data_IF_204185265849
#
_entry.id   IF_204185265849
#
_cell.length_a   1.000
_cell.length_b   1.000
_cell.length_c   1.000
_cell.angle_alpha   90.00
_cell.angle_beta   90.00
_cell.angle_gamma   90.00
#
_symmetry.space_group_name_H-M   'P 1'
#
loop_
_entity.id
_entity.type
_entity.pdbx_description
1 polymer ?
#
# COMPACT_ATOMS: atom_id res chain seq x y z
N UNK A 1 -6.20 12.61 0.20
CA UNK A 1 -6.26 11.30 -0.03
C UNK A 1 -4.77 11.23 -0.28
N UNK A 2 -4.28 10.02 0.35
CA UNK A 2 -2.46 9.87 0.44
C UNK A 2 -2.29 9.31 -0.83
N UNK A 3 -1.20 8.87 -0.46
CA UNK A 3 -0.02 8.16 -1.75
C UNK A 3 0.52 6.90 -0.55
N UNK A 4 0.54 6.14 -1.36
CA UNK A 4 1.35 4.92 -0.63
C UNK A 4 2.04 4.04 -2.04
N UNK A 5 3.48 3.61 -2.03
CA UNK A 5 4.42 2.73 -2.86
C UNK A 5 5.14 1.55 -1.86
N UNK A 6 5.12 0.57 -2.43
CA UNK A 6 5.83 -0.58 -1.81
C UNK A 6 6.70 -0.74 -3.06
N UNK A 7 7.77 -1.67 -2.15
CA UNK A 7 8.98 -1.94 -3.34
C UNK A 7 9.69 -3.47 -2.65
N UNK A 8 9.91 -4.42 -3.36
CA UNK A 8 10.23 -5.66 -3.35
C UNK A 8 11.65 -5.44 -4.01
N UNK A 9 12.69 -5.58 -3.74
CA UNK A 9 14.35 -5.51 -4.06
C UNK A 9 15.27 -6.52 -4.02
N UNK A 10 16.08 -6.95 -4.74
CA UNK A 10 17.57 -7.80 -4.03
C UNK A 10 18.60 -6.52 -3.39
N UNK A 11 18.10 -5.04 -3.52
CA UNK A 11 18.73 -4.12 -3.12
C UNK A 11 18.00 -3.30 -1.58
N UNK A 12 18.90 -2.43 -0.92
CA UNK A 12 18.68 -1.76 -0.17
C UNK A 12 17.08 -0.79 -0.67
N UNK A 13 15.82 -0.76 -0.52
CA UNK A 13 14.61 -0.51 -0.70
C UNK A 13 14.49 1.01 -0.37
N UNK A 14 15.46 1.54 0.72
CA UNK A 14 14.90 2.81 1.38
C UNK A 14 15.21 3.90 0.71
N UNK A 15 16.52 4.01 -0.18
CA UNK A 15 16.67 5.27 -1.49
C UNK A 15 15.76 5.44 -2.27
N UNK A 16 14.94 4.22 -2.74
CA UNK A 16 14.04 4.08 -3.91
C UNK A 16 12.40 4.66 -3.70
N UNK A 17 12.62 3.91 -1.93
CA UNK A 17 10.76 4.59 -0.97
C UNK A 17 11.18 5.94 -0.93
N UNK A 18 12.62 6.65 -0.68
CA UNK A 18 12.86 7.82 -0.66
C UNK A 18 12.26 8.70 -1.51
N UNK A 19 12.77 8.55 -3.02
CA UNK A 19 12.69 9.00 -4.10
C UNK A 19 10.95 9.03 -4.67
N UNK A 20 10.48 7.84 -4.62
CA UNK A 20 9.30 7.41 -4.99
C UNK A 20 8.13 8.37 -3.89
N UNK A 21 8.08 8.42 -2.96
CA UNK A 21 7.65 9.50 -2.10
C UNK A 21 7.49 10.51 -2.36
N UNK A 22 8.66 10.88 -2.58
CA UNK A 22 8.92 13.04 -2.93
C UNK A 22 8.44 12.96 -4.05
N UNK A 23 8.40 12.44 -5.19
CA UNK A 23 6.95 12.49 -6.51
C UNK A 23 5.74 12.09 -6.31
N UNK A 24 5.35 11.52 -5.27
CA UNK A 24 4.09 11.49 -4.98
C UNK A 24 3.69 12.69 -3.57
N UNK A 25 4.55 13.30 -3.43
CA UNK A 25 4.45 14.12 -2.15
C UNK A 25 3.37 15.20 -2.44
N UNK A 26 2.95 15.09 -3.72
CA UNK A 26 1.62 16.51 -3.84
C UNK A 26 0.22 15.86 -3.20
N UNK A 27 0.41 13.91 -3.59
CA UNK A 27 -1.23 13.40 -3.14
C UNK A 27 -1.26 13.62 -0.97
N UNK A 28 -0.04 13.68 -0.72
CA UNK A 28 -0.19 14.24 0.83
C UNK A 28 0.94 15.01 1.42
N UNK A 29 0.55 15.93 2.48
CA UNK A 29 1.89 16.74 2.76
C UNK A 29 1.58 17.06 4.09
N UNK A 30 0.74 16.33 5.03
CA UNK A 30 0.54 16.24 6.51
C UNK A 30 1.84 15.40 7.59
N UNK A 31 1.87 14.41 7.03
CA UNK A 31 2.82 13.05 7.49
C UNK A 31 3.97 11.69 6.37
N UNK A 32 4.77 12.18 6.37
CA UNK A 32 5.14 10.99 5.77
C UNK A 32 5.88 9.51 6.47
N UNK A 33 6.04 8.57 6.09
CA UNK A 33 6.68 7.28 7.02
C UNK A 33 6.90 6.27 5.59
N UNK A 34 8.05 5.52 6.10
CA UNK A 34 8.99 4.15 5.21
C UNK A 34 8.99 3.07 6.52
N UNK A 35 8.30 1.88 5.90
CA UNK A 35 8.59 0.68 7.23
C UNK A 35 9.83 -0.22 6.16
N UNK A 36 10.92 -0.77 6.20
CA UNK A 36 11.40 -1.77 5.49
C UNK A 36 11.23 -2.84 6.57
N UNK A 37 11.88 -4.68 5.50
CA UNK A 37 11.83 -5.90 6.05
C UNK A 37 13.47 -6.33 6.13
N UNK A 38 14.15 -6.54 7.12
CA UNK A 38 15.22 -7.11 6.76
C UNK A 38 15.50 -7.90 8.12
N UNK A 39 15.80 -9.23 7.11
CA UNK A 39 15.83 -10.70 8.32
C UNK A 39 14.64 -10.88 8.96
N UNK A 40 13.89 -10.88 8.20
CA UNK A 40 12.31 -10.77 9.49
C UNK A 40 11.93 -9.40 10.85
N UNK A 41 12.84 -8.74 10.94
CA UNK A 41 12.90 -7.53 11.40
C UNK A 41 12.67 -6.17 10.68
N UNK A 42 11.75 -5.53 11.11
CA UNK A 42 11.29 -4.20 10.56
C UNK A 42 11.39 -3.09 11.40
N UNK A 43 12.09 -2.57 10.28
CA UNK A 43 12.23 -1.30 10.57
C UNK A 43 11.25 0.49 10.25
N UNK A 44 11.40 1.38 10.67
CA UNK A 44 10.06 2.08 11.14
C UNK A 44 10.47 3.19 11.01
N UNK A 45 10.16 4.46 10.27
CA UNK A 45 10.61 5.64 10.70
C UNK A 45 9.15 5.95 10.15
N UNK A 46 8.47 7.44 11.02
CA UNK A 46 7.29 7.78 10.50
C UNK A 46 7.12 9.28 11.56
N UNK A 47 6.51 10.12 10.80
CA UNK A 47 6.29 11.86 11.09
C UNK A 47 5.61 12.76 10.69
N UNK A 48 4.88 13.61 11.59
CA UNK A 48 4.23 14.48 10.68
C UNK A 48 5.58 15.37 9.84
N UNK A 49 5.21 16.22 8.78
CA UNK A 49 6.16 16.62 7.83
C UNK A 49 6.34 16.18 6.54
N UNK A 50 6.84 17.25 5.80
CA UNK A 50 7.04 16.83 4.30
C UNK A 50 8.18 15.41 4.35
N UNK A 51 8.50 14.54 3.06
CA UNK A 51 9.38 13.36 2.94
C UNK A 51 10.64 13.85 3.25
N UNK A 52 10.79 15.21 2.58
CA UNK A 52 11.82 15.68 2.87
C UNK A 52 12.70 16.46 4.57
N UNK A 53 11.55 16.44 5.21
CA UNK A 53 11.78 16.92 6.61
C UNK A 53 11.56 15.60 7.73
N UNK A 54 10.71 14.97 7.44
CA UNK A 54 11.01 13.27 7.74
C UNK A 54 12.09 12.52 7.74
N UNK A 55 13.02 12.59 6.69
CA UNK A 55 14.25 11.59 6.04
C UNK A 55 15.33 12.33 6.02
N UNK A 56 16.39 12.04 6.60
CA UNK A 56 17.77 12.98 6.60
C UNK A 56 18.28 11.30 5.94
N UNK A 57 19.69 11.58 5.59
CA UNK A 57 20.54 10.72 4.91
C UNK A 57 20.57 9.72 5.86
N UNK A 58 20.90 9.78 6.73
CA UNK A 58 21.31 9.17 8.69
C UNK A 58 19.74 8.06 8.62
N UNK A 59 18.42 8.51 8.73
CA UNK A 59 17.41 7.59 8.65
C UNK A 59 17.25 6.92 7.34
N UNK A 60 17.66 7.12 6.09
CA UNK A 60 17.21 6.33 5.10
C UNK A 60 18.47 5.28 5.72
N UNK A 61 19.89 5.38 5.89
CA UNK A 61 20.42 4.40 6.41
C UNK A 61 20.37 3.30 7.47
N UNK A 62 19.14 4.05 8.33
CA UNK A 62 18.91 2.72 9.74
C UNK A 62 17.46 2.42 8.78
N UNK A 63 17.02 2.80 7.87
CA UNK A 63 15.98 1.78 7.34
C UNK A 63 16.12 0.86 6.57
N UNK A 64 17.07 -0.49 6.70
CA UNK A 64 17.56 -1.12 6.29
C UNK A 64 16.51 -2.37 5.60
N UNK A 65 17.21 -3.30 4.84
CA UNK A 65 16.02 -4.33 4.35
C UNK A 65 15.77 -3.69 2.48
N UNK A 66 15.06 -5.60 1.91
CA UNK A 66 14.88 -5.50 0.39
C UNK A 66 13.59 -5.50 0.37
N UNK A 67 12.49 -5.53 1.18
CA UNK A 67 11.04 -5.14 0.99
C UNK A 67 10.65 -3.64 2.03
N UNK A 68 10.07 -3.22 1.15
CA UNK A 68 9.34 -1.96 1.93
C UNK A 68 8.21 -1.48 1.72
N UNK A 69 7.54 -0.32 2.29
CA UNK A 69 6.67 0.22 2.08
C UNK A 69 6.26 1.66 2.50
N UNK A 70 6.10 2.64 1.86
CA UNK A 70 6.31 4.07 2.31
C UNK A 70 4.39 4.93 1.94
N UNK A 71 4.29 5.92 2.87
CA UNK A 71 3.47 6.65 3.34
C UNK A 71 3.27 7.76 3.08
N UNK A 72 2.44 8.91 2.31
CA UNK A 72 2.29 10.43 2.08
C UNK A 72 1.35 10.34 2.91
N UNK A 73 0.59 11.33 3.71
CA UNK A 73 -0.84 11.51 4.18
C UNK A 73 -1.48 12.60 3.91
N UNK A 74 -2.46 12.38 3.52
CA UNK A 74 -3.41 13.53 3.50
C UNK A 74 -4.51 13.49 4.25
N UNK A 75 -4.24 14.68 5.41
CA UNK A 75 -5.47 14.85 6.53
C UNK A 75 -7.19 14.72 6.47
N UNK A 76 -7.65 13.60 6.74
CA UNK A 76 -9.14 12.97 6.48
C UNK A 76 -9.72 12.86 7.92
N UNK A 77 -10.62 12.42 8.24
CA UNK A 77 -10.87 12.54 9.71
C UNK A 77 -9.74 11.95 10.69
N UNK A 78 -10.40 12.71 12.12
CA UNK A 78 -9.11 12.38 13.42
C UNK A 78 -7.82 13.49 13.10
N UNK A 79 -7.73 14.42 12.59
CA UNK A 79 -6.49 15.90 12.83
C UNK A 79 -5.27 15.02 12.11
N UNK A 80 -4.23 15.80 12.73
CA UNK A 80 -3.10 15.77 12.51
C UNK A 80 -1.88 15.55 13.85
N UNK A 81 -2.38 14.22 14.26
CA UNK A 81 -1.37 13.51 15.12
C UNK A 81 -0.46 12.22 14.84
N UNK A 82 0.56 12.62 15.24
CA UNK A 82 1.58 11.33 14.66
C UNK A 82 1.65 9.87 14.81
N UNK A 83 -0.41 9.23 15.84
CA UNK A 83 -0.81 8.24 15.71
C UNK A 83 -1.45 7.89 14.57
N UNK A 84 -1.78 8.82 13.73
CA UNK A 84 -2.20 8.38 12.45
C UNK A 84 -1.52 8.05 11.36
N UNK A 85 -0.13 8.87 11.50
CA UNK A 85 0.82 8.28 10.50
C UNK A 85 1.14 6.97 9.95
N UNK A 86 1.16 6.83 8.59
CA UNK A 86 1.79 5.24 8.05
C UNK A 86 3.03 5.58 8.09
N UNK A 87 3.70 3.89 7.86
CA UNK A 87 2.78 2.84 7.74
C UNK A 87 2.10 2.55 9.64
N UNK A 88 1.19 1.76 9.59
CA UNK A 88 0.97 1.26 10.85
C UNK A 88 1.03 -0.14 11.05
N UNK A 89 1.50 -1.21 11.92
CA UNK A 89 1.78 -2.09 12.24
C UNK A 89 0.92 -3.07 13.67
N UNK A 90 0.96 -4.40 13.64
CA UNK A 90 0.61 -5.39 14.05
C UNK A 90 1.31 -6.30 14.28
N UNK A 91 1.77 -7.44 15.56
CA UNK A 91 2.53 -8.12 15.86
C UNK A 91 2.03 -9.45 15.61
N UNK A 92 0.76 -9.56 15.12
CA UNK A 92 -0.01 -10.89 15.73
C UNK A 92 -1.11 -11.44 14.32
N UNK A 93 -0.95 -12.21 13.62
CA UNK A 93 -0.06 -13.59 13.34
C UNK A 93 1.63 -13.30 13.31
N UNK A 94 2.05 -12.67 12.45
CA UNK A 94 3.38 -12.28 11.40
C UNK A 94 4.07 -11.31 12.19
N UNK A 95 3.49 -10.13 12.22
CA UNK A 95 4.12 -8.99 12.11
C UNK A 95 3.97 -8.43 10.54
N UNK A 96 3.16 -7.60 10.72
CA UNK A 96 2.17 -7.13 9.17
C UNK A 96 2.77 -5.46 9.62
N UNK A 97 2.80 -5.07 8.46
CA UNK A 97 2.97 -3.31 8.34
C UNK A 97 1.86 -2.85 6.93
N UNK A 98 1.04 -1.46 7.24
CA UNK A 98 -0.17 -1.33 6.44
C UNK A 98 0.43 0.11 5.94
N UNK A 99 0.21 0.17 4.31
CA UNK A 99 0.48 1.29 3.67
C UNK A 99 -1.57 1.45 3.38
N UNK A 100 -2.16 2.63 3.55
CA UNK A 100 -3.08 2.55 2.84
C UNK A 100 -3.59 3.90 2.14
N UNK A 101 -3.88 3.55 0.87
CA UNK A 101 -4.96 4.71 0.78
C UNK A 101 -6.13 5.04 0.36
N UNK A 102 -7.05 5.24 0.71
CA UNK A 102 -8.75 5.26 0.68
C UNK A 102 -9.59 5.50 2.19
N UNK A 103 -10.86 4.93 1.94
CA UNK A 103 -11.72 5.62 3.35
C UNK A 103 -12.50 4.32 3.35
N UNK A 104 -12.77 3.70 4.78
CA UNK A 104 -14.03 2.88 5.33
C UNK A 104 -15.53 3.77 5.48
N UNK A 105 -16.72 3.11 4.99
CA UNK A 105 -17.80 3.34 5.22
C UNK A 105 -18.24 2.77 6.81
N UNK A 106 -17.94 1.79 6.84
CA UNK A 106 -18.15 0.46 7.92
C UNK A 106 -17.07 0.58 9.22
N UNK A 107 -16.24 1.65 9.00
CA UNK A 107 -15.21 1.50 10.10
C UNK A 107 -15.71 0.96 11.92
N UNK A 108 -16.76 1.81 12.51
CA UNK A 108 -17.46 1.59 13.27
C UNK A 108 -17.81 0.42 13.51
N UNK A 109 -18.06 -0.06 12.44
CA UNK A 109 -18.99 -1.79 12.59
C UNK A 109 -18.09 -2.79 13.26
N UNK A 110 -17.19 -2.92 11.71
CA UNK A 110 -15.69 -3.12 11.95
C UNK A 110 -14.77 -3.30 13.60
N UNK A 111 -14.53 -2.17 13.82
CA UNK A 111 -14.15 -1.84 15.26
C UNK A 111 -14.74 -2.57 16.00
N UNK A 112 -16.08 -2.38 16.11
CA UNK A 112 -17.01 -3.04 17.11
C UNK A 112 -16.86 -4.52 16.99
N UNK A 113 -16.58 -5.40 15.91
CA UNK A 113 -16.49 -6.77 15.56
C UNK A 113 -15.01 -7.05 16.17
N UNK A 114 -13.89 -6.44 15.45
CA UNK A 114 -12.46 -6.83 15.75
C UNK A 114 -12.60 -6.91 17.92
N UNK A 115 -13.21 -5.87 18.65
CA UNK A 115 -12.78 -5.96 19.92
C UNK A 115 -13.41 -6.74 20.36
N UNK A 116 -14.61 -7.14 19.97
CA UNK A 116 -15.93 -7.94 20.57
C UNK A 116 -15.82 -9.48 20.48
N UNK A 117 -15.75 -9.74 18.72
CA UNK A 117 -15.70 -11.18 18.51
C UNK A 117 -14.31 -11.74 18.14
N UNK A 118 -13.58 -10.83 17.99
CA UNK A 118 -11.78 -11.11 17.28
C UNK A 118 -10.89 -10.83 18.60
N UNK A 119 -11.20 -10.50 19.37
CA UNK A 119 -10.22 -9.96 20.83
C UNK A 119 -9.06 -9.26 20.27
N UNK A 120 -8.93 -8.05 19.20
CA UNK A 120 -8.55 -7.38 18.60
C UNK A 120 -8.46 -5.94 19.22
N UNK A 121 -7.46 -5.37 19.92
CA UNK A 121 -7.47 -3.96 20.43
C UNK A 121 -6.89 -2.85 19.25
N UNK A 122 -7.29 -1.91 19.05
CA UNK A 122 -7.16 -1.13 18.03
C UNK A 122 -6.24 0.16 19.12
N UNK A 123 -5.94 0.90 18.84
CA UNK A 123 -4.87 2.03 19.21
C UNK A 123 -5.46 3.18 18.74
N UNK A 124 -6.04 3.54 17.71
CA UNK A 124 -6.67 4.30 17.00
C UNK A 124 -8.38 4.43 16.24
N UNK A 125 -8.90 5.49 16.02
CA UNK A 125 -9.52 5.39 15.61
C UNK A 125 -9.74 5.23 13.14
N UNK A 126 -8.52 4.83 13.16
CA UNK A 126 -8.14 5.20 11.34
C UNK A 126 -8.79 3.26 10.62
N UNK A 127 -9.08 4.55 9.90
CA UNK A 127 -9.87 2.93 9.03
C UNK A 127 -8.47 2.17 8.94
N UNK A 128 -7.54 2.33 8.48
CA UNK A 128 -6.19 2.01 8.52
C UNK A 128 -5.91 0.86 8.70
N UNK A 129 -6.01 1.15 10.49
CA UNK A 129 -5.40 -0.12 11.74
C UNK A 129 -6.99 -1.31 11.37
N UNK A 130 -7.98 -0.68 11.37
CA UNK A 130 -9.14 -1.63 11.05
C UNK A 130 -8.74 -2.55 9.86
N UNK A 131 -8.60 -2.04 8.21
CA UNK A 131 -7.97 -2.74 7.63
C UNK A 131 -7.12 -3.51 8.01
N UNK A 132 -5.90 -3.05 8.75
CA UNK A 132 -4.57 -4.17 9.04
C UNK A 132 -5.42 -5.18 9.96
N UNK A 133 -5.72 -4.70 11.09
CA UNK A 133 -6.41 -5.90 11.65
C UNK A 133 -7.74 -7.01 11.40
N UNK A 134 -8.47 -6.72 10.45
CA UNK A 134 -9.20 -7.40 9.58
C UNK A 134 -8.01 -8.24 8.71
N UNK A 135 -7.72 -7.81 7.86
CA UNK A 135 -6.58 -8.77 6.97
C UNK A 135 -5.72 -9.44 8.09
N UNK A 136 -4.88 -9.31 9.06
CA UNK A 136 -4.30 -10.34 10.15
C UNK A 136 -4.88 -10.97 10.77
N UNK A 137 -6.72 -10.81 10.67
CA UNK A 137 -7.28 -11.94 11.27
C UNK A 137 -7.96 -13.01 10.34
N UNK A 138 -8.04 -12.67 9.20
CA UNK A 138 -8.31 -13.46 8.05
C UNK A 138 -7.25 -14.57 7.10
N UNK A 139 -6.10 -14.13 7.77
CA UNK A 139 -4.39 -14.41 7.40
C UNK A 139 -4.61 -14.95 8.56
N UNK A 140 -4.71 -14.92 10.00
CA UNK A 140 -4.64 -16.01 10.89
C UNK A 140 -5.31 -17.45 11.15
N UNK A 141 -6.43 -17.37 10.18
CA UNK A 141 -7.49 -18.41 9.59
C UNK A 141 -6.66 -18.62 8.89
N UNK A 142 -5.95 -18.97 8.13
CA UNK A 142 -5.24 -19.54 6.97
C UNK A 142 -4.78 -20.47 8.06
N UNK A 143 -4.13 -20.88 9.25
CA UNK A 143 -3.60 -21.02 9.49
C UNK A 143 -2.77 -22.01 9.62
N UNK A 144 -1.35 -20.82 8.94
CA UNK A 144 0.27 -21.16 8.66
C UNK A 144 1.17 -20.62 8.89
N UNK A 145 2.40 -20.63 9.32
CA UNK A 145 3.51 -19.93 9.86
C UNK A 145 4.13 -19.35 8.34
N UNK A 146 4.07 -19.77 7.17
CA UNK A 146 4.16 -19.55 6.34
C UNK A 146 3.20 -19.59 5.07
N UNK A 147 2.26 -18.78 5.39
CA UNK A 147 1.28 -18.83 3.88
C UNK A 147 1.67 -19.26 2.75
N UNK A 148 0.81 -19.81 1.80
CA UNK A 148 1.15 -20.23 0.77
C UNK A 148 0.62 -18.96 0.02
N UNK A 149 0.31 -18.61 -1.71
CA UNK A 149 -0.16 -17.86 -2.24
C UNK A 149 -1.65 -18.07 -2.23
N UNK A 150 -1.99 -19.04 -2.12
CA UNK A 150 -3.46 -19.33 -2.61
C UNK A 150 -4.07 -18.85 -0.98
N UNK A 151 -3.48 -19.30 0.32
CA UNK A 151 -3.69 -19.06 1.46
C UNK A 151 -3.51 -17.41 1.71
N UNK A 152 -2.83 -16.54 1.38
CA UNK A 152 -3.09 -14.87 1.57
C UNK A 152 -3.97 -14.70 0.14
N UNK A 153 -4.02 -15.45 -0.70
CA UNK A 153 -5.31 -14.86 -1.69
C UNK A 153 -7.02 -15.12 -1.21
N UNK A 154 -6.84 -15.93 -0.19
CA UNK A 154 -8.25 -16.48 0.11
C UNK A 154 -8.55 -15.63 1.73
N UNK A 155 -7.47 -15.22 2.62
CA UNK A 155 -7.60 -13.94 3.25
C UNK A 155 -7.80 -12.47 2.89
N UNK A 156 -7.11 -12.26 1.38
CA UNK A 156 -7.75 -11.05 0.82
C UNK A 156 -9.53 -10.95 0.58
N UNK A 157 -9.28 -12.35 -0.54
CA UNK A 157 -11.10 -12.89 -0.72
C UNK A 157 -11.94 -12.17 0.72
N UNK A 158 -11.93 -12.97 1.66
CA UNK A 158 -12.63 -12.62 3.15
C UNK A 158 -12.27 -11.30 3.88
N UNK A 159 -11.16 -10.51 3.51
CA UNK A 159 -10.93 -9.35 3.97
C UNK A 159 -12.07 -8.44 2.89
N UNK A 160 -11.66 -8.48 1.51
CA UNK A 160 -12.95 -7.86 0.52
C UNK A 160 -14.20 -7.71 0.70
N UNK A 161 -15.04 -8.97 1.41
CA UNK A 161 -16.42 -9.86 1.67
C UNK A 161 -16.43 -8.16 2.81
N UNK A 162 -15.90 -8.21 4.11
CA UNK A 162 -16.15 -6.97 4.91
C UNK A 162 -15.39 -5.74 5.09
N UNK A 163 -15.00 -5.46 4.47
CA UNK A 163 -14.26 -4.19 3.79
C UNK A 163 -15.73 -3.01 3.44
N UNK A 164 -16.03 -2.37 3.53
CA UNK A 164 -16.91 -1.31 2.12
C UNK A 164 -16.26 -0.26 2.18
N UNK A 165 -15.89 0.66 1.19
CA UNK A 165 -15.26 1.59 0.62
C UNK A 165 -14.87 1.59 -0.34
N UNK A 166 -13.57 2.76 -0.46
CA UNK A 166 -12.26 2.75 -1.76
C UNK A 166 -11.12 2.61 -1.04
N UNK A 167 -10.16 1.59 -1.29
CA UNK A 167 -9.02 1.52 -0.85
C UNK A 167 -7.69 0.76 -1.86
N UNK A 168 -7.11 1.54 -1.55
CA UNK A 168 -5.18 0.82 -1.95
C UNK A 168 -4.54 0.70 -1.39
N UNK A 169 -4.25 -0.36 -1.09
CA UNK A 169 -4.10 -1.26 0.16
C UNK A 169 -2.67 -1.69 -0.21
N UNK A 170 -1.39 -1.57 0.76
CA UNK A 170 0.11 -2.45 0.68
C UNK A 170 0.26 -2.84 1.96
N UNK A 171 0.23 -4.06 2.54
CA UNK A 171 0.49 -5.01 3.28
C UNK A 171 2.53 -5.51 3.16
N UNK A 172 3.11 -5.48 4.09
CA UNK A 172 4.51 -5.87 4.34
C UNK A 172 4.60 -7.20 5.42
N UNK A 173 4.87 -8.36 5.01
CA UNK A 173 4.19 -9.21 5.77
C UNK A 173 5.67 -10.11 6.56
N UNK A 174 6.02 -9.97 8.07
CA UNK A 174 7.29 -10.35 8.22
C UNK A 174 7.71 -11.65 7.66
N UNK A 175 8.52 -12.20 7.19
CA UNK A 175 9.31 -13.30 6.56
C UNK A 175 7.95 -14.23 5.72
N UNK A 176 7.58 -13.14 5.17
CA UNK A 176 6.51 -13.84 3.73
C UNK A 176 6.50 -12.93 2.63
N UNK A 177 6.40 -11.27 2.67
CA UNK A 177 6.36 -10.80 1.39
C UNK A 177 5.78 -9.63 1.30
N UNK A 178 5.44 -8.77 0.51
CA UNK A 178 4.69 -7.97 -0.14
C UNK A 178 3.33 -8.16 -0.65
N UNK A 179 2.59 -7.23 -0.15
CA UNK A 179 1.07 -8.16 -0.82
C UNK A 179 0.10 -6.46 -1.19
N UNK A 180 -0.56 -6.21 -1.99
CA UNK A 180 -1.23 -5.08 -2.50
C UNK A 180 -2.19 -5.69 -2.93
N UNK A 181 -3.31 -4.38 -2.71
CA UNK A 181 -5.01 -5.05 -2.76
C UNK A 181 -5.50 -3.65 -3.72
N UNK A 182 -6.43 -4.04 -4.55
CA UNK A 182 -7.52 -2.89 -4.90
C UNK A 182 -8.62 -3.16 -4.50
N UNK A 183 -9.29 -2.17 -4.42
CA UNK A 183 -10.59 -2.53 -3.95
C UNK A 183 -11.55 -3.19 -4.91
N UNK A 184 -12.97 -3.74 -5.02
CA UNK A 184 -13.57 -4.38 -5.82
C UNK A 184 -14.11 -3.74 -6.76
N UNK A 185 -14.05 -2.19 -6.38
CA UNK A 185 -14.89 -1.17 -7.33
C UNK A 185 -13.80 -0.16 -8.05
N UNK A 186 -12.58 -0.54 -7.43
CA UNK A 186 -11.50 0.26 -8.42
C UNK A 186 -11.34 1.80 -8.55
N UNK A 187 -11.96 1.88 -7.18
CA UNK A 187 -12.01 3.45 -7.50
C UNK A 187 -10.83 4.15 -7.03
N UNK A 188 -10.11 3.50 -5.98
CA UNK A 188 -8.74 3.94 -5.63
C UNK A 188 -7.51 3.25 -6.70
N UNK A 189 -6.32 4.54 -7.20
CA UNK A 189 -5.47 3.65 -8.22
C UNK A 189 -4.42 2.88 -7.39
N UNK A 190 -3.99 1.76 -7.96
CA UNK A 190 -2.52 1.21 -7.87
C UNK A 190 -1.93 0.68 -9.43
N UNK A 191 -1.05 0.74 -9.09
CA UNK A 191 -0.39 0.43 -10.14
C UNK A 191 1.24 -0.11 -10.03
N UNK A 192 1.68 -1.33 -11.04
CA UNK A 192 2.50 -1.72 -10.86
C UNK A 192 3.34 -1.88 -11.86
N UNK A 193 4.92 -1.86 -11.30
CA UNK A 193 5.86 -1.51 -12.30
C UNK A 193 7.02 -3.03 -12.46
N UNK A 194 7.85 -3.24 -12.98
CA UNK A 194 8.91 -4.01 -13.42
C UNK A 194 10.12 -3.40 -13.59
N UNK A 195 11.18 -3.85 -12.88
CA UNK A 195 12.36 -3.61 -13.34
C UNK A 195 13.50 -4.87 -13.26
N UNK A 196 14.05 -5.42 -14.37
CA UNK A 196 14.68 -6.50 -14.98
C UNK A 196 16.07 -6.06 -14.42
N UNK A 197 16.87 -7.05 -13.53
CA UNK A 197 17.92 -6.79 -13.24
C UNK A 197 19.07 -8.52 -14.00
N UNK A 198 19.33 -8.33 -14.84
CA UNK A 198 20.14 -9.57 -15.35
C UNK A 198 21.20 -10.41 -14.27
N UNK A 199 21.57 -9.88 -13.70
CA UNK A 199 22.20 -10.53 -12.63
C UNK A 199 21.28 -11.37 -11.67
N UNK A 200 20.49 -10.52 -11.06
CA UNK A 200 19.71 -10.75 -9.73
C UNK A 200 18.55 -10.83 -9.28
N UNK A 201 17.87 -11.05 -10.90
CA UNK A 201 16.19 -11.29 -11.06
C UNK A 201 15.37 -10.24 -11.05
N UNK A 202 14.17 -9.70 -10.98
CA UNK A 202 13.09 -8.68 -11.44
C UNK A 202 12.99 -7.93 -10.02
N UNK A 203 12.83 -6.49 -9.62
CA UNK A 203 12.58 -5.72 -8.30
C UNK A 203 11.33 -5.54 -9.25
N UNK A 204 10.46 -5.56 -7.94
CA UNK A 204 9.01 -5.02 -8.06
C UNK A 204 8.28 -3.65 -7.59
N UNK A 205 8.03 -2.85 -7.86
CA UNK A 205 7.71 -1.52 -7.30
C UNK A 205 5.63 -1.32 -7.97
N UNK A 206 5.31 -1.07 -6.34
CA UNK A 206 3.87 -1.06 -6.41
C UNK A 206 3.44 0.01 -6.05
N UNK A 207 2.54 1.19 -6.55
CA UNK A 207 2.47 2.73 -6.25
C UNK A 207 1.00 2.86 -6.64
N UNK A 208 0.94 4.67 -6.13
CA UNK A 208 -0.69 5.10 -6.40
C UNK A 208 -0.76 5.73 -7.22
N UNK A 209 0.47 6.07 -8.65
CA UNK A 209 0.76 6.25 -9.51
C UNK A 209 1.95 6.52 -10.59
N UNK A 210 1.74 6.43 -11.82
CA UNK A 210 2.87 5.78 -12.43
C UNK A 210 4.15 7.02 -12.16
N UNK A 211 3.76 7.92 -12.39
CA UNK A 211 5.39 9.01 -12.33
C UNK A 211 6.27 8.41 -11.10
N UNK A 212 5.84 7.85 -10.02
CA UNK A 212 6.86 7.61 -8.87
C UNK A 212 7.20 5.61 -9.72
N UNK A 213 6.80 5.34 -10.58
CA UNK A 213 7.64 3.81 -11.15
C UNK A 213 8.49 4.75 -12.18
N UNK A 214 8.26 5.45 -13.14
CA UNK A 214 8.85 6.03 -14.09
C UNK A 214 9.82 6.63 -13.94
N UNK A 215 9.70 7.18 -12.71
CA UNK A 215 11.46 8.38 -12.25
C UNK A 215 12.09 7.28 -11.53
N UNK A 216 11.86 6.34 -11.34
CA UNK A 216 12.62 4.97 -10.92
C UNK A 216 13.27 4.35 -11.95
N UNK A 217 12.95 4.47 -12.96
CA UNK A 217 12.80 3.98 -14.54
C UNK A 217 12.63 2.01 -14.40
N UNK A 218 11.16 1.82 -13.53
CA UNK A 218 10.39 1.10 -13.63
C UNK A 218 9.60 0.50 -14.73
N UNK A 219 9.69 -0.43 -15.71
CA UNK A 219 8.55 -0.64 -16.53
C UNK A 219 7.34 -0.66 -16.30
N UNK A 220 6.32 -0.26 -16.81
CA UNK A 220 4.81 -0.42 -16.03
C UNK A 220 4.16 -1.60 -16.38
N UNK A 221 3.91 -2.41 -15.80
CA UNK A 221 3.01 -4.24 -16.42
C UNK A 221 1.36 -3.43 -16.22
N UNK A 222 1.07 -2.32 -16.15
CA UNK A 222 -0.27 -1.89 -15.21
C UNK A 222 -0.96 -1.94 -14.14
N UNK A 223 -2.16 -0.86 -14.18
CA UNK A 223 -2.90 -1.16 -13.08
C UNK A 223 -3.45 -2.33 -12.67
N UNK A 224 -3.34 -2.55 -11.47
CA UNK A 224 -4.23 -3.44 -10.62
C UNK A 224 -5.79 -3.47 -10.98
N UNK A 225 -6.31 -4.75 -11.41
CA UNK A 225 -7.81 -4.68 -11.57
C UNK A 225 -8.54 -4.61 -10.57
N UNK A 226 -10.06 -4.07 -10.37
CA UNK A 226 -11.00 -4.37 -9.55
C UNK A 226 -11.00 -5.09 -8.58
N UNK A 227 -10.48 -5.39 -7.19
CA UNK A 227 -10.44 -6.59 -6.24
C UNK A 227 -9.40 -7.50 -6.61
N UNK A 228 -8.12 -7.31 -7.42
CA UNK A 228 -7.08 -8.05 -7.59
C UNK A 228 -6.57 -7.39 -6.23
N UNK A 229 -5.31 -8.53 -6.55
CA UNK A 229 -4.44 -8.90 -5.42
C UNK A 229 -3.00 -9.10 -5.99
N UNK A 230 -2.08 -8.68 -5.59
CA UNK A 230 -0.61 -9.16 -6.01
C UNK A 230 0.05 -9.39 -4.59
N UNK A 231 1.16 -10.38 -4.73
CA UNK A 231 1.63 -10.73 -3.99
C UNK A 231 3.07 -11.07 -4.49
N UNK A 232 4.09 -10.85 -3.69
CA UNK A 232 5.51 -10.65 -4.12
C UNK A 232 6.45 -11.07 -3.17
N UNK A 233 6.63 -12.52 -3.41
CA UNK A 233 7.80 -12.88 -2.31
C UNK A 233 9.23 -12.25 -2.34
N UNK A 234 10.00 -12.79 -0.93
CA UNK A 234 11.11 -11.62 -0.93
C UNK A 234 12.20 -12.39 -2.25
N UNK A 235 11.90 -13.46 -2.69
CA UNK A 235 12.98 -13.97 -3.56
C UNK A 235 12.46 -13.41 -5.16
N UNK A 236 11.50 -12.34 -4.71
CA UNK A 236 10.91 -11.84 -6.16
C UNK A 236 9.44 -13.00 -6.98
N UNK A 237 9.07 -13.51 -6.71
CA UNK A 237 7.97 -14.15 -7.24
C UNK A 237 6.67 -13.27 -7.31
N UNK A 238 6.44 -12.91 -8.57
CA UNK A 238 5.29 -12.24 -8.51
C UNK A 238 3.90 -13.52 -8.70
N UNK A 239 2.74 -13.52 -7.67
CA UNK A 239 1.40 -13.75 -7.71
C UNK A 239 0.50 -13.31 -8.37
N UNK A 240 -0.49 -12.92 -8.42
CA UNK A 240 -1.56 -12.09 -9.35
C UNK A 240 -3.02 -12.95 -8.68
N UNK A 241 -3.73 -12.32 -8.47
CA UNK A 241 -5.12 -13.05 -8.73
C UNK A 241 -6.74 -11.79 -8.07
N UNK A 242 -7.39 -12.23 -8.98
CA UNK A 242 -8.97 -11.08 -8.58
C UNK A 242 -9.22 -11.92 -7.31
N UNK A 243 -9.48 -11.26 -6.27
CA UNK A 243 -10.09 -12.08 -5.01
C UNK A 243 -11.28 -11.10 -4.50
N UNK A 244 -12.54 -11.15 -5.33
CA UNK A 244 -13.62 -11.03 -5.75
C UNK A 244 -14.58 -11.19 -6.88
N UNK A 245 -16.07 -11.62 -6.32
CA UNK A 245 -16.66 -12.46 -7.64
C UNK A 245 -17.03 -11.87 -8.43
N UNK A 246 -17.06 -10.71 -8.22
CA UNK A 246 -18.28 -9.34 -8.46
C UNK A 246 -17.40 -7.75 -8.99
N UNK A 247 -16.01 -7.81 -9.22
CA UNK A 247 -15.55 -6.48 -9.58
C UNK A 247 -16.39 -5.85 -10.35
N UNK A 248 -15.98 -4.71 -10.26
CA UNK A 248 -16.55 -3.30 -11.22
C UNK A 248 -15.58 -2.33 -11.24
N UNK A 249 -15.43 -1.78 -12.28
CA UNK A 249 -14.78 -0.80 -12.55
C UNK A 249 -15.47 0.60 -12.21
N UNK A 250 -15.09 1.25 -11.08
CA UNK A 250 -16.03 2.56 -11.01
C UNK A 250 -14.73 3.68 -10.34
N UNK A 251 -14.20 4.06 -11.50
CA UNK A 251 -13.22 4.90 -11.22
C UNK A 251 -13.52 6.41 -9.98
N UNK A 252 -12.91 6.93 -9.79
CA UNK A 252 -13.29 8.47 -8.83
C UNK A 252 -12.74 9.72 -9.59
N UNK A 253 -13.75 10.32 -10.13
CA UNK A 253 -13.19 11.45 -11.11
C UNK A 253 -11.99 12.35 -10.43
N UNK A 254 -11.97 12.28 -9.16
CA UNK A 254 -11.42 13.61 -8.44
C UNK A 254 -9.92 13.12 -8.70
N UNK A 255 -9.46 11.56 -8.48
CA UNK A 255 -8.42 11.07 -8.99
C UNK A 255 -7.42 11.74 -9.91
N UNK A 256 -8.37 12.01 -11.49
CA UNK A 256 -7.98 12.02 -12.24
C UNK A 256 -7.85 14.18 -12.47
N UNK A 257 -8.77 14.41 -11.76
CA UNK A 257 -9.11 16.15 -11.98
C UNK A 257 -8.19 16.53 -10.68
N UNK A 258 -8.04 16.40 -9.60
CA UNK A 258 -7.50 16.95 -8.46
C UNK A 258 -6.34 16.66 -7.82
N UNK A 259 -6.25 15.42 -8.05
CA UNK A 259 -5.12 14.68 -7.20
C UNK A 259 -3.75 14.08 -8.33
N UNK A 260 -4.10 13.43 -9.18
CA UNK A 260 -3.16 13.05 -10.03
C UNK A 260 -2.40 13.98 -11.02
N UNK A 261 -0.97 13.71 -10.86
CA UNK A 261 -0.15 14.80 -11.34
C UNK A 261 -0.37 14.47 -13.26
N UNK A 262 -0.24 15.86 -13.73
CA UNK A 262 -0.58 15.52 -15.18
C UNK A 262 0.06 14.56 -16.03
N UNK A 263 1.04 14.22 -15.97
CA UNK A 263 1.74 13.19 -16.25
C UNK A 263 1.64 11.64 -16.27
N UNK A 264 0.60 11.65 -14.87
CA UNK A 264 0.30 10.51 -14.61
C UNK A 264 -0.92 9.35 -15.69
N UNK A 265 -0.61 8.33 -15.65
CA UNK A 265 -1.50 7.33 -16.56
C UNK A 265 -2.36 6.59 -15.20
N UNK A 266 -3.40 6.56 -15.51
CA UNK A 266 -4.37 5.92 -14.28
C UNK A 266 -5.45 5.23 -15.41
N UNK A 267 -5.55 3.48 -15.23
CA UNK A 267 -6.08 2.59 -15.72
C UNK A 267 -6.38 2.54 -17.29
N UNK A 268 -5.07 3.15 -18.06
CA UNK A 268 -5.07 3.31 -19.33
C UNK A 268 -5.23 5.20 -19.43
N UNK A 269 -5.78 5.61 -18.86
CA UNK A 269 -6.18 7.05 -19.00
C UNK A 269 -4.87 7.87 -18.67
N UNK A 270 -4.76 8.73 -19.85
CA UNK A 270 -3.37 9.52 -19.62
C UNK A 270 -4.86 11.20 -18.90
N UNK A 271 -4.07 11.52 -17.54
CA UNK A 271 -4.24 12.53 -17.25
C UNK A 271 -4.25 14.12 -17.87
N UNK A 272 -3.43 13.96 -18.44
CA UNK A 272 -3.04 15.36 -19.39
C UNK A 272 -4.11 15.37 -20.18
N UNK A 273 -4.28 14.78 -20.94
CA UNK A 273 -5.11 14.45 -22.71
C UNK A 273 -6.73 14.96 -21.34
N UNK A 274 -6.76 14.04 -20.42
CA UNK A 274 -8.87 14.53 -20.18
C UNK A 274 -8.67 15.96 -19.76
N UNK A 275 -7.27 16.95 -19.19
CA UNK A 275 -7.43 18.27 -19.06
C UNK A 275 -7.26 18.87 -20.39
N UNK A 276 -6.42 18.53 -21.25
CA UNK A 276 -6.56 19.28 -22.94
C UNK A 276 -8.09 18.84 -23.48
N UNK A 277 -8.86 18.47 -23.43
CA UNK A 277 -10.10 18.03 -23.92
C UNK A 277 -10.84 18.92 -23.36
N UNK A 278 -10.57 19.66 -22.58
CA UNK A 278 -11.69 20.88 -21.91
C UNK A 278 -10.86 22.29 -22.67
N UNK A 279 -9.72 22.21 -23.05
CA UNK A 279 -9.37 23.83 -23.89
C UNK A 279 -9.58 23.57 -25.49
#
# INVERSE_FOLDING_TARGET
MCGVVGLVSKNEVSPSLYEALTVIQHRGQDAAGISTLEEGRLHTRKQIGLVRDVFREKHIDELKGQIGIGHVRYPTAGGASREYSQPLYVNSPYGISISHNGNLVNTEELAKELYKVNYRHLNTSSDSEVILNVFAHELQKAGSFNPSPDQIFTAVEKTHLRLKGAYSVLFMISGVGLVAIRDPKGIRPLILGKKDNDLIGADYMIASESPALSALEFEIEGDLKPGEAVFITPEGELHRKVCHNKPSKNPCIFEYVYLARPDAVIDGISVMRLSLIHI
#
